data_IF_727906935587
#
_entry.id   IF_727906935587
#
_cell.length_a   1.000
_cell.length_b   1.000
_cell.length_c   1.000
_cell.angle_alpha   90.00
_cell.angle_beta   90.00
_cell.angle_gamma   90.00
#
_symmetry.space_group_name_H-M   'P 1'
#
loop_
_entity.id
_entity.type
_entity.pdbx_description
1 polymer ?
#
# COMPACT_ATOMS: atom_id res chain seq x y z
N UNK A 1 -12.84 3.94 16.48
CA UNK A 1 -11.52 2.81 15.73
C UNK A 1 -10.38 4.02 15.49
N UNK A 2 -9.64 4.06 16.02
CA UNK A 2 -8.41 5.26 16.24
C UNK A 2 -7.81 4.96 15.20
N UNK A 3 -7.89 5.79 14.27
CA UNK A 3 -6.99 5.37 12.62
C UNK A 3 -5.52 5.57 13.30
N UNK A 4 -5.20 6.26 14.02
CA UNK A 4 -3.28 6.35 14.34
C UNK A 4 -3.12 5.20 14.66
N UNK A 5 -3.80 4.00 15.15
CA UNK A 5 -3.22 2.82 15.68
C UNK A 5 -3.23 1.92 14.03
N UNK A 6 -3.81 2.29 13.13
CA UNK A 6 -3.98 1.22 12.21
C UNK A 6 -2.49 1.23 11.32
N UNK A 7 -2.40 3.12 11.57
CA UNK A 7 -1.23 4.30 11.05
C UNK A 7 0.04 3.50 11.47
N UNK A 8 0.14 3.19 12.55
CA UNK A 8 1.32 2.63 13.19
C UNK A 8 2.00 1.32 13.04
N UNK A 9 0.42 0.58 12.98
CA UNK A 9 0.85 -1.02 12.86
C UNK A 9 1.25 -1.08 11.24
N UNK A 10 0.49 -0.92 10.50
CA UNK A 10 0.47 -0.64 8.35
C UNK A 10 0.59 0.38 8.02
N UNK A 11 1.87 1.23 7.99
CA UNK A 11 2.20 2.32 7.62
C UNK A 11 2.04 2.24 6.03
N UNK A 12 1.95 1.44 5.27
CA UNK A 12 1.51 1.10 3.93
C UNK A 12 -0.18 1.42 4.13
N UNK A 13 -0.73 1.10 4.29
CA UNK A 13 -2.11 1.26 4.41
C UNK A 13 -2.58 2.78 4.42
N UNK A 14 -3.16 3.28 3.38
CA UNK A 14 -4.06 4.74 3.16
C UNK A 14 -5.20 4.66 3.14
N UNK A 15 -6.04 5.50 3.33
CA UNK A 15 -7.45 5.98 3.32
C UNK A 15 -8.16 7.05 2.62
N UNK A 16 -8.69 6.82 1.33
CA UNK A 16 -9.40 8.07 0.53
C UNK A 16 -10.33 8.10 0.51
N UNK A 17 -11.07 8.90 0.76
CA UNK A 17 -12.52 9.36 0.46
C UNK A 17 -13.12 9.66 -0.99
N UNK A 18 -13.75 9.65 -1.31
CA UNK A 18 -14.43 9.83 -2.76
C UNK A 18 -15.64 10.08 -2.84
N UNK A 19 -15.96 10.82 -3.18
CA UNK A 19 -17.86 11.18 -2.63
C UNK A 19 -18.34 11.13 -1.13
N UNK A 20 -18.56 10.21 -1.07
CA UNK A 20 -19.45 9.85 0.08
C UNK A 20 -18.95 8.51 0.80
N UNK A 21 -18.10 7.86 0.09
CA UNK A 21 -17.59 6.36 0.52
C UNK A 21 -16.23 6.94 0.65
N UNK A 22 -15.75 6.05 2.14
CA UNK A 22 -14.29 5.38 2.40
C UNK A 22 -13.54 4.13 2.25
N UNK A 23 -12.63 4.11 1.32
CA UNK A 23 -11.90 3.24 0.67
C UNK A 23 -10.16 3.30 1.59
N UNK A 24 -10.00 1.68 2.08
CA UNK A 24 -9.10 1.46 2.96
C UNK A 24 -8.32 0.18 2.29
N UNK A 25 -6.88 0.87 2.40
CA UNK A 25 -5.98 0.08 0.88
C UNK A 25 -4.76 0.75 1.02
N UNK A 26 -4.24 -0.09 -0.44
CA UNK A 26 -2.94 0.21 -0.52
C UNK A 26 -2.99 1.35 -1.67
N UNK A 27 -2.64 2.70 -1.74
CA UNK A 27 -2.74 3.03 -2.32
C UNK A 27 -1.47 3.16 -3.72
N UNK A 28 -1.83 2.30 -5.36
CA UNK A 28 -1.30 1.90 -5.94
C UNK A 28 -0.04 3.41 -6.96
N UNK A 29 -1.11 4.11 -7.20
CA UNK A 29 -0.67 5.63 -7.74
C UNK A 29 -1.59 6.71 -7.54
N UNK A 30 -1.09 7.85 -7.09
CA UNK A 30 -1.55 9.14 -7.44
C UNK A 30 -1.10 10.27 -8.41
N UNK A 31 -1.88 10.65 -9.57
CA UNK A 31 -1.55 11.18 -10.25
C UNK A 31 -2.56 12.52 -10.35
N UNK A 32 -2.20 13.16 -11.36
CA UNK A 32 -3.12 15.01 -11.68
C UNK A 32 -4.70 14.15 -11.47
N UNK A 33 -4.60 13.52 -12.57
CA UNK A 33 -5.89 13.09 -13.45
C UNK A 33 -6.93 11.74 -12.83
N UNK A 34 -6.14 11.14 -12.22
CA UNK A 34 -6.53 9.52 -11.60
C UNK A 34 -5.92 8.68 -10.26
N UNK A 35 -6.10 8.75 -9.63
CA UNK A 35 -5.47 7.74 -8.22
C UNK A 35 -6.39 6.37 -8.50
N UNK A 36 -5.49 5.41 -8.10
CA UNK A 36 -5.49 4.26 -8.09
C UNK A 36 -5.45 3.54 -6.79
N UNK A 37 -6.36 2.82 -6.34
CA UNK A 37 -6.16 2.31 -4.82
C UNK A 37 -6.49 0.73 -5.02
N UNK A 38 -6.16 -0.16 -4.25
CA UNK A 38 -6.26 -1.61 -4.10
C UNK A 38 -7.27 -1.67 -2.43
N UNK A 39 -8.35 -1.91 -3.05
CA UNK A 39 -9.65 -1.62 -1.52
C UNK A 39 -9.25 -2.84 -0.66
N UNK A 40 -9.21 -3.12 0.62
CA UNK A 40 -9.14 -4.12 1.37
C UNK A 40 -9.89 -4.68 1.68
N UNK A 41 -10.99 -3.68 1.50
CA UNK A 41 -12.63 -3.76 1.96
C UNK A 41 -13.19 -4.91 1.38
N UNK A 42 -12.65 -5.01 0.22
CA UNK A 42 -13.29 -5.64 -1.31
C UNK A 42 -12.70 -6.94 -1.46
N UNK A 43 -11.70 -7.42 -0.66
CA UNK A 43 -11.25 -8.69 -0.88
C UNK A 43 -12.26 -9.60 0.23
N UNK A 44 -13.01 -10.93 -0.32
CA UNK A 44 -13.84 -11.01 0.56
C UNK A 44 -13.32 -12.64 1.13
N UNK A 45 -11.87 -12.75 1.28
CA UNK A 45 -11.35 -14.36 1.12
C UNK A 45 -10.50 -13.53 2.15
N UNK A 46 -10.12 -14.40 3.61
CA UNK A 46 -9.61 -14.27 4.45
C UNK A 46 -8.12 -14.13 4.24
N UNK A 47 -7.67 -15.25 3.66
CA UNK A 47 -6.44 -15.96 3.16
C UNK A 47 -5.70 -15.00 2.08
N UNK A 48 -6.69 -14.08 1.52
CA UNK A 48 -6.25 -13.17 0.64
C UNK A 48 -6.09 -11.65 1.27
N UNK A 49 -6.73 -11.26 2.07
CA UNK A 49 -6.72 -10.38 3.11
C UNK A 49 -5.62 -10.36 4.18
N UNK A 50 -4.99 -11.50 4.54
CA UNK A 50 -3.74 -12.03 4.99
C UNK A 50 -2.38 -11.55 4.02
N UNK A 51 -2.48 -11.93 2.59
CA UNK A 51 -1.62 -12.10 1.81
C UNK A 51 -1.17 -10.85 1.53
N UNK A 52 -2.25 -9.77 1.32
CA UNK A 52 -2.57 -8.35 0.90
C UNK A 52 -1.51 -8.10 1.79
N UNK A 53 -1.94 -8.08 3.27
CA UNK A 53 -0.97 -7.41 4.05
C UNK A 53 0.73 -7.64 4.08
N UNK A 54 0.84 -8.99 3.78
CA UNK A 54 2.11 -9.57 3.91
C UNK A 54 2.63 -9.14 2.53
N UNK A 55 2.12 -9.00 1.79
CA UNK A 55 2.91 -8.10 0.43
C UNK A 55 2.90 -6.45 0.81
N UNK A 56 2.23 -5.84 1.38
CA UNK A 56 1.86 -4.76 1.79
C UNK A 56 3.04 -4.21 2.91
N UNK A 57 3.65 -5.21 3.33
CA UNK A 57 4.73 -4.83 4.36
C UNK A 57 5.62 -5.56 3.22
N UNK A 58 6.12 -6.42 3.02
CA UNK A 58 6.85 -6.72 2.03
C UNK A 58 7.56 -5.34 1.21
N UNK A 59 6.56 -4.79 0.63
CA UNK A 59 6.44 -4.06 -0.25
C UNK A 59 7.10 -2.64 0.16
N UNK A 60 6.66 -2.31 1.63
CA UNK A 60 6.79 -1.20 2.63
C UNK A 60 8.25 -1.16 3.26
N UNK A 61 8.91 -2.12 3.22
CA UNK A 61 10.17 -2.74 3.82
C UNK A 61 11.14 -2.91 2.38
N UNK A 62 10.91 -3.17 1.54
CA UNK A 62 12.07 -3.65 0.52
C UNK A 62 11.81 -2.89 -0.78
N UNK A 63 10.49 -2.38 -0.64
CA UNK A 63 10.67 -1.14 -1.82
C UNK A 63 10.92 0.10 -1.46
N UNK A 64 11.55 0.75 -2.20
CA UNK A 64 12.29 2.14 -1.43
C UNK A 64 10.83 3.13 -1.54
N UNK A 65 9.65 2.58 -1.66
CA UNK A 65 8.51 3.75 -1.45
C UNK A 65 8.22 4.38 -2.83
N UNK A 66 8.73 4.26 -3.63
CA UNK A 66 8.48 4.97 -5.22
C UNK A 66 8.07 4.10 -6.13
N UNK A 67 8.58 2.49 -5.68
CA UNK A 67 7.92 1.77 -7.31
C UNK A 67 6.48 1.61 -6.70
N UNK A 68 5.21 1.21 -7.28
CA UNK A 68 4.36 0.68 -7.11
C UNK A 68 4.63 -0.78 -6.90
N UNK A 69 3.34 -1.37 -5.69
CA UNK A 69 3.42 -2.65 -5.31
C UNK A 69 3.20 -3.49 -6.55
N UNK A 70 2.15 -3.07 -7.45
CA UNK A 70 1.81 -3.84 -8.37
C UNK A 70 2.80 -3.85 -9.51
N UNK A 71 4.16 -2.92 -9.85
CA UNK A 71 5.62 -3.45 -10.43
C UNK A 71 6.42 -4.22 -9.37
N UNK A 72 6.64 -3.77 -8.04
CA UNK A 72 7.78 -4.90 -7.43
C UNK A 72 6.71 -5.95 -7.48
N UNK A 73 5.90 -6.47 -7.04
CA UNK A 73 5.26 -7.70 -7.05
C UNK A 73 4.15 -8.21 -8.00
N UNK A 74 4.41 -7.93 -9.38
CA UNK A 74 3.70 -8.03 -10.61
C UNK A 74 2.62 -9.15 -10.17
N UNK A 75 3.39 -10.42 -10.43
CA UNK A 75 3.17 -12.01 -10.50
C UNK A 75 1.99 -12.05 -9.15
N UNK A 76 2.67 -11.74 -7.94
CA UNK A 76 2.19 -12.26 -7.14
C UNK A 76 0.93 -11.30 -6.32
N UNK A 77 0.79 -9.99 -7.23
CA UNK A 77 -0.19 -9.06 -6.53
C UNK A 77 -1.30 -8.86 -7.77
N UNK A 78 -1.31 -10.13 -9.11
CA UNK A 78 -2.28 -9.75 -10.17
C UNK A 78 -3.54 -10.31 -9.58
N UNK A 79 -3.44 -11.53 -8.55
CA UNK A 79 -4.50 -11.44 -8.38
C UNK A 79 -5.70 -10.99 -7.14
N UNK A 80 -4.83 -9.71 -6.90
CA UNK A 80 -5.97 -8.43 -6.23
C UNK A 80 -5.98 -7.95 -7.37
N UNK A 81 -6.00 -7.88 -8.30
CA UNK A 81 -6.49 -6.90 -9.46
C UNK A 81 -8.16 -6.65 -9.49
N UNK A 82 -8.86 -7.62 -8.86
CA UNK A 82 -10.26 -7.14 -9.06
C UNK A 82 -10.93 -6.49 -7.82
N UNK A 83 -9.81 -6.55 -6.71
CA UNK A 83 -10.05 -5.21 -5.85
C UNK A 83 -9.72 -4.11 -6.13
N UNK A 84 -8.37 -3.55 -7.34
CA UNK A 84 -8.22 -2.64 -7.31
C UNK A 84 -9.12 -1.60 -8.20
N UNK A 85 -9.46 -0.34 -7.52
CA UNK A 85 -10.09 0.88 -7.87
C UNK A 85 -9.28 1.74 -8.20
N UNK A 86 -10.07 2.33 -9.32
CA UNK A 86 -9.37 3.64 -10.18
C UNK A 86 -10.45 4.91 -9.79
N UNK A 87 -10.11 5.81 -9.45
CA UNK A 87 -11.17 7.07 -9.21
C UNK A 87 -9.99 8.57 -9.82
N UNK A 88 -11.02 9.24 -10.28
CA UNK A 88 -10.59 10.72 -10.68
C UNK A 88 -10.22 11.78 -9.50
N UNK A 89 -8.92 12.10 -9.85
CA UNK A 89 -8.15 12.97 -7.97
C UNK A 89 -8.93 13.95 -8.10
N UNK A 90 -9.20 14.99 -8.87
CA UNK A 90 -10.28 16.02 -8.40
C UNK A 90 -11.12 15.25 -7.61
N UNK A 91 -12.00 14.20 -7.55
CA UNK A 91 -12.93 14.23 -6.41
C UNK A 91 -12.42 13.18 -5.57
N UNK A 92 -11.04 12.49 -5.51
CA UNK A 92 -10.42 11.90 -4.31
C UNK A 92 -9.88 13.09 -2.99
N UNK A 93 -10.29 12.83 -1.75
CA UNK A 93 -9.57 13.28 -0.77
C UNK A 93 -8.70 12.04 -0.40
N UNK A 94 -7.58 12.20 0.02
CA UNK A 94 -6.48 11.75 0.75
C UNK A 94 -6.51 11.62 2.43
N UNK A 95 -7.40 10.83 3.37
CA UNK A 95 -7.99 11.28 4.83
C UNK A 95 -6.31 11.06 5.46
N UNK A 96 -5.66 9.89 4.70
CA UNK A 96 -4.39 9.71 5.34
C UNK A 96 -3.32 8.41 5.29
N UNK A 97 -2.35 8.25 4.80
CA UNK A 97 -1.53 7.01 4.59
C UNK A 97 -0.57 7.62 3.74
N UNK A 98 0.17 7.16 3.17
CA UNK A 98 1.30 7.05 2.16
C UNK A 98 0.54 7.14 0.24
N UNK A 99 1.45 8.33 -0.09
CA UNK A 99 0.58 8.42 -1.52
C UNK A 99 1.92 8.26 -2.83
N UNK A 100 2.15 6.46 -3.00
CA UNK A 100 2.91 6.97 -4.31
C UNK A 100 2.76 7.47 -5.53
N UNK A 101 2.91 8.36 -5.96
CA UNK A 101 3.05 9.23 -7.28
C UNK A 101 4.06 8.60 -8.30
N UNK A 102 3.85 8.00 -9.57
CA UNK A 102 4.63 7.84 -10.08
C UNK A 102 5.67 9.05 -10.17
N UNK A 103 5.01 10.37 -10.37
CA UNK A 103 6.22 11.62 -10.99
C UNK A 103 7.27 12.05 -9.73
N UNK A 104 6.84 11.39 -8.27
CA UNK A 104 8.23 11.43 -7.62
C UNK A 104 9.59 10.49 -7.67
N UNK A 105 9.11 9.44 -8.58
CA UNK A 105 9.89 8.29 -8.79
C UNK A 105 11.16 8.98 -9.74
N UNK A 106 11.32 9.84 -10.49
CA UNK A 106 12.31 10.54 -11.12
C UNK A 106 13.09 10.80 -10.73
N UNK A 107 12.98 11.34 -9.27
CA UNK A 107 13.77 12.11 -7.99
C UNK A 107 14.55 11.53 -7.21
N UNK A 108 14.27 10.45 -6.71
CA UNK A 108 15.30 10.35 -5.52
C UNK A 108 16.07 8.82 -5.20
N UNK A 109 17.59 9.08 -5.79
CA UNK A 109 18.33 8.33 -5.16
C UNK A 109 18.70 7.50 -3.65
N UNK A 110 17.76 5.71 -3.46
CA UNK A 110 17.73 5.35 -2.28
C UNK A 110 19.29 4.85 -1.94
N UNK A 111 19.36 5.52 -0.58
CA UNK A 111 20.45 4.26 0.29
C UNK A 111 19.80 3.53 1.49
N UNK A 112 20.19 2.17 0.89
CA UNK A 112 19.98 0.91 1.19
C UNK A 112 20.25 0.82 2.93
N UNK A 113 19.07 0.46 3.91
CA UNK A 113 19.11 0.15 5.22
C UNK A 113 19.08 -1.05 5.14
N UNK A 114 19.97 -1.93 5.48
CA UNK A 114 20.38 -3.27 5.55
C UNK A 114 19.55 -3.75 6.93
N UNK A 115 18.39 -4.64 6.98
CA UNK A 115 17.74 -4.92 7.59
C UNK A 115 18.23 -6.48 8.48
N UNK A 116 19.19 -7.00 8.93
CA UNK A 116 19.43 -7.78 9.59
C UNK A 116 18.19 -8.57 10.30
N UNK A 117 17.62 -9.52 9.46
CA UNK A 117 16.45 -10.49 10.54
C UNK A 117 17.07 -11.27 11.87
N UNK A 118 17.26 -10.56 12.92
CA UNK A 118 17.63 -11.32 14.29
C UNK A 118 16.30 -12.78 14.65
N UNK A 119 16.85 -13.74 13.79
CA UNK A 119 16.29 -14.65 14.51
C UNK A 119 16.97 -14.81 16.02
N UNK A 120 15.83 -14.70 16.76
CA UNK A 120 15.55 -15.27 18.12
C UNK A 120 15.47 -16.87 18.49
N UNK A 121 16.69 -17.25 18.63
CA UNK A 121 16.92 -18.68 19.07
C UNK A 121 17.03 -19.00 20.28
N UNK A 122 15.99 -18.66 21.80
CA UNK A 122 15.98 -19.02 22.84
C UNK A 122 16.96 -21.07 22.77
N UNK A 123 17.50 -21.07 23.86
CA UNK A 123 17.96 -22.69 24.23
C UNK A 123 19.34 -22.79 24.20
N UNK A 124 20.47 -22.95 24.85
CA UNK A 124 19.90 -23.56 26.06
C UNK A 124 21.03 -23.69 27.08
#
# INVERSE_FOLDING_TARGET
MDYAELQEKFPFLSCIKYANNEYVGILQNQDQYVTTIYVYDDLKDTDLKQEFLDFGEIWWWESNRTIPINIFLSKEFSKFKDSLKSFTTKDVEVMFGPATSLNNVMKKRIIRRNISLIKKTTNS
#
